data_IF_993854150799
#
_entry.id   IF_993854150799
#
_cell.length_a   1.000
_cell.length_b   1.000
_cell.length_c   1.000
_cell.angle_alpha   90.00
_cell.angle_beta   90.00
_cell.angle_gamma   90.00
#
_symmetry.space_group_name_H-M   'P 1'
#
loop_
_entity.id
_entity.type
_entity.pdbx_description
1 polymer ?
#
# COMPACT_ATOMS: atom_id res chain seq x y z
N UNK A 1 53.00 49.43 33.31
CA UNK A 1 54.28 48.42 32.59
C UNK A 1 53.14 46.97 31.39
N UNK A 2 53.63 47.45 30.22
CA UNK A 2 53.00 46.42 28.95
C UNK A 2 54.18 45.11 28.91
N UNK A 3 53.22 43.81 28.99
CA UNK A 3 53.58 42.80 27.72
C UNK A 3 52.99 41.45 27.79
N UNK A 4 52.49 41.14 27.33
CA UNK A 4 51.88 39.60 26.93
C UNK A 4 52.17 38.58 27.46
N UNK A 5 51.00 37.79 27.28
CA UNK A 5 51.09 36.09 26.63
C UNK A 5 49.56 36.12 26.60
N UNK A 6 49.16 35.73 24.81
CA UNK A 6 48.42 34.92 24.43
C UNK A 6 46.42 34.26 24.66
N UNK A 7 45.99 34.92 24.57
CA UNK A 7 44.19 34.38 24.55
C UNK A 7 44.73 32.54 24.14
N UNK A 8 44.33 31.60 24.88
CA UNK A 8 43.74 30.13 24.50
C UNK A 8 42.49 29.84 24.76
N UNK A 9 41.61 30.27 24.22
CA UNK A 9 40.01 30.18 24.13
C UNK A 9 39.57 28.45 24.10
N UNK A 10 39.55 28.34 25.64
CA UNK A 10 38.92 26.87 25.79
C UNK A 10 37.32 27.04 25.64
N UNK A 11 36.31 26.62 24.31
CA UNK A 11 34.91 26.49 24.14
C UNK A 11 34.99 25.06 24.84
N UNK A 12 33.87 25.10 26.24
CA UNK A 12 33.04 24.37 26.39
C UNK A 12 31.85 24.96 26.67
N UNK A 13 30.79 24.56 25.90
CA UNK A 13 29.51 24.39 26.09
C UNK A 13 28.48 24.49 24.74
N UNK A 14 28.45 23.65 24.15
CA UNK A 14 27.43 23.42 22.57
C UNK A 14 27.66 21.95 23.25
N UNK A 15 26.79 21.16 24.03
CA UNK A 15 26.16 19.97 24.15
C UNK A 15 25.38 19.58 24.78
N UNK A 16 24.22 20.48 24.33
CA UNK A 16 22.75 20.64 25.40
C UNK A 16 21.50 20.55 24.37
N UNK A 17 21.89 20.62 23.13
CA UNK A 17 20.83 20.81 21.55
C UNK A 17 20.52 19.77 20.87
N UNK A 18 21.56 18.72 21.13
CA UNK A 18 21.25 18.07 19.55
C UNK A 18 20.84 16.82 20.11
N UNK A 19 20.46 16.23 20.97
CA UNK A 19 19.81 14.94 21.65
C UNK A 19 18.20 15.21 21.12
N UNK A 20 17.71 14.08 19.87
CA UNK A 20 16.39 14.24 19.69
C UNK A 20 15.61 14.73 18.59
N UNK A 21 16.27 14.86 17.18
CA UNK A 21 15.99 14.51 16.10
C UNK A 21 16.12 13.02 15.36
N UNK A 22 15.76 12.44 16.26
CA UNK A 22 15.80 11.01 14.99
C UNK A 22 14.88 11.25 14.50
N UNK A 23 15.15 12.03 12.85
CA UNK A 23 14.43 11.76 11.52
C UNK A 23 14.38 9.99 11.34
N UNK A 24 13.17 9.74 11.73
CA UNK A 24 12.42 8.09 11.46
C UNK A 24 13.03 8.16 10.07
N UNK A 25 13.84 7.57 9.03
CA UNK A 25 14.05 7.27 7.99
C UNK A 25 13.02 6.86 7.25
N UNK A 26 11.91 7.00 7.05
CA UNK A 26 10.95 6.17 6.21
C UNK A 26 11.00 5.78 4.57
N UNK A 27 11.30 4.28 5.10
CA UNK A 27 11.54 3.19 4.29
C UNK A 27 10.57 3.48 3.32
N UNK A 28 10.79 3.95 2.11
CA UNK A 28 9.57 3.99 1.05
C UNK A 28 9.30 2.41 0.54
N UNK A 29 8.03 2.40 1.10
CA UNK A 29 7.47 1.17 1.32
C UNK A 29 7.18 1.05 -0.84
N UNK A 30 7.74 0.02 -1.34
CA UNK A 30 7.67 -0.18 -2.52
C UNK A 30 6.29 -1.06 -2.70
N UNK A 31 5.46 -0.85 -3.25
CA UNK A 31 4.52 -1.52 -3.72
C UNK A 31 4.91 -2.83 -4.85
N UNK A 32 4.32 -3.46 -4.83
CA UNK A 32 4.68 -4.91 -6.02
C UNK A 32 4.05 -4.75 -7.07
N UNK A 33 4.47 -5.14 -8.41
CA UNK A 33 3.98 -5.21 -9.49
C UNK A 33 3.03 -6.17 -9.70
N UNK A 34 1.79 -5.87 -9.98
CA UNK A 34 0.24 -6.79 -9.82
C UNK A 34 0.47 -7.69 -11.23
N UNK A 35 0.12 -8.78 -11.03
CA UNK A 35 -0.03 -9.61 -12.36
C UNK A 35 -1.53 -9.44 -12.75
N UNK A 36 -1.89 -8.66 -14.18
CA UNK A 36 -2.89 -8.42 -14.40
C UNK A 36 -3.83 -10.07 -14.65
N UNK A 37 -4.58 -10.72 -14.02
CA UNK A 37 -6.01 -11.73 -14.69
C UNK A 37 -7.00 -11.16 -14.76
N UNK A 38 -8.00 -11.65 -15.88
CA UNK A 38 -9.62 -11.87 -16.65
C UNK A 38 -10.26 -12.61 -14.87
N UNK A 39 -11.51 -11.93 -14.24
CA UNK A 39 -12.70 -12.96 -13.67
C UNK A 39 -13.96 -12.08 -13.72
N UNK A 40 -14.65 -13.10 -14.29
CA UNK A 40 -16.28 -12.40 -14.53
C UNK A 40 -16.46 -11.05 -15.39
N UNK A 41 -15.51 -10.94 -15.74
CA UNK A 41 -15.22 -9.49 -16.69
C UNK A 41 -14.13 -8.79 -16.08
N UNK A 42 -13.88 -8.51 -15.07
CA UNK A 42 -13.32 -7.45 -14.33
C UNK A 42 -12.42 -7.97 -14.28
N UNK A 43 -10.69 -7.01 -14.27
CA UNK A 43 -9.36 -6.97 -14.21
C UNK A 43 -8.97 -7.32 -12.70
N UNK A 44 -8.65 -7.94 -12.50
CA UNK A 44 -7.94 -8.26 -11.36
C UNK A 44 -6.74 -8.46 -11.26
N UNK A 45 -5.69 -7.39 -10.46
CA UNK A 45 -4.72 -6.88 -9.97
C UNK A 45 -4.09 -7.54 -8.73
N UNK A 46 -3.22 -9.07 -9.09
CA UNK A 46 -2.78 -9.80 -8.39
C UNK A 46 -1.75 -9.71 -7.64
N UNK A 47 -1.29 -9.55 -6.08
CA UNK A 47 -0.24 -9.99 -5.76
C UNK A 47 0.91 -11.43 -6.59
N UNK A 48 1.78 -11.21 -6.49
CA UNK A 48 2.50 -12.16 -7.45
C UNK A 48 3.17 -13.59 -6.02
N UNK A 49 3.04 -13.06 -4.89
CA UNK A 49 3.12 -13.91 -3.84
C UNK A 49 1.85 -14.43 -4.20
N UNK A 50 0.54 -14.15 -4.20
CA UNK A 50 -0.59 -15.34 -4.48
C UNK A 50 -0.57 -16.20 -4.88
N UNK A 51 0.28 -15.73 -6.12
CA UNK A 51 0.50 -17.00 -7.75
C UNK A 51 1.27 -18.06 -7.14
N UNK A 52 2.32 -18.12 -6.17
CA UNK A 52 3.52 -19.05 -6.17
C UNK A 52 2.82 -20.56 -5.41
N UNK A 53 3.78 -21.58 -5.96
CA UNK A 53 3.36 -22.58 -5.23
C UNK A 53 2.92 -22.87 -4.29
N UNK A 54 3.48 -22.81 -3.50
CA UNK A 54 3.19 -22.57 -1.68
C UNK A 54 1.40 -22.75 -1.70
N UNK A 55 0.70 -21.74 -2.47
CA UNK A 55 -0.42 -20.94 -1.93
C UNK A 55 -1.30 -21.69 -3.26
N UNK A 56 -1.09 -22.80 -3.59
CA UNK A 56 -1.80 -23.46 -4.74
C UNK A 56 -3.16 -23.13 -4.76
N UNK A 57 -3.39 -23.78 -3.08
CA UNK A 57 -4.77 -24.33 -2.77
C UNK A 57 -5.57 -23.09 -2.52
N UNK A 58 -5.21 -22.71 -1.55
CA UNK A 58 -5.39 -20.96 -0.92
C UNK A 58 -5.91 -20.09 -2.11
N UNK A 59 -4.86 -19.93 -3.21
CA UNK A 59 -5.19 -19.30 -4.43
C UNK A 59 -6.22 -19.50 -4.92
N UNK A 60 -6.64 -21.12 -5.11
CA UNK A 60 -7.92 -21.77 -5.56
C UNK A 60 -9.01 -21.24 -5.11
N UNK A 61 -9.15 -21.26 -3.84
CA UNK A 61 -10.10 -20.88 -2.54
C UNK A 61 -10.85 -19.34 -3.13
N UNK A 62 -9.66 -18.52 -2.12
CA UNK A 62 -9.88 -16.90 -2.90
C UNK A 62 -10.39 -16.47 -4.25
N UNK A 63 -9.62 -17.01 -5.59
CA UNK A 63 -10.43 -17.02 -6.67
C UNK A 63 -12.10 -17.75 -7.18
N UNK A 64 -12.47 -18.96 -6.30
CA UNK A 64 -13.92 -18.95 -6.01
C UNK A 64 -14.32 -18.46 -6.01
N UNK A 65 -14.23 -17.57 -4.25
CA UNK A 65 -14.61 -17.11 -3.46
C UNK A 65 -15.35 -16.05 -4.15
N UNK A 66 -13.70 -15.38 -4.87
CA UNK A 66 -14.07 -13.49 -5.36
C UNK A 66 -14.95 -14.13 -7.30
N UNK A 67 -15.00 -14.96 -7.46
CA UNK A 67 -15.77 -15.44 -8.29
C UNK A 67 -17.55 -15.23 -8.14
N UNK A 68 -17.86 -16.26 -7.51
CA UNK A 68 -19.07 -16.01 -6.51
C UNK A 68 -19.47 -14.66 -6.39
N UNK A 69 -18.79 -13.66 -5.43
CA UNK A 69 -19.13 -12.58 -5.29
C UNK A 69 -19.37 -11.91 -6.51
N UNK A 70 -18.59 -11.73 -7.16
CA UNK A 70 -18.84 -11.18 -9.14
C UNK A 70 -19.82 -11.39 -9.36
N UNK A 71 -19.72 -12.83 -9.66
CA UNK A 71 -21.00 -13.71 -10.42
C UNK A 71 -22.51 -13.05 -9.84
N UNK A 72 -22.83 -12.92 -8.64
CA UNK A 72 -23.92 -12.62 -7.65
C UNK A 72 -24.02 -10.74 -7.76
N UNK A 73 -23.14 -9.90 -8.06
CA UNK A 73 -22.88 -8.42 -8.63
C UNK A 73 -23.77 -8.62 -10.20
N UNK A 74 -23.47 -9.60 -11.15
CA UNK A 74 -23.83 -9.60 -12.86
C UNK A 74 -25.33 -10.18 -12.24
N UNK A 75 -25.83 -10.57 -11.62
CA UNK A 75 -27.14 -10.91 -11.34
C UNK A 75 -27.67 -10.12 -11.38
N UNK A 76 -28.20 -9.74 -10.09
CA UNK A 76 -28.57 -8.45 -9.25
C UNK A 76 -28.17 -6.95 -10.26
N UNK A 77 -27.46 -6.53 -10.94
CA UNK A 77 -27.53 -5.24 -11.07
C UNK A 77 -27.85 -5.60 -12.84
N UNK A 78 -28.17 -4.62 -13.50
CA UNK A 78 -28.49 -4.47 -14.94
C UNK A 78 -27.21 -4.25 -15.92
N UNK A 79 -27.23 -4.40 -17.36
CA UNK A 79 -25.75 -5.48 -17.62
C UNK A 79 -25.32 -3.94 -18.04
N UNK A 80 -26.38 -2.80 -17.81
CA UNK A 80 -25.40 -1.72 -18.28
C UNK A 80 -24.03 -0.91 -17.28
N UNK A 81 -24.91 -1.40 -16.03
CA UNK A 81 -23.95 -0.88 -14.99
C UNK A 81 -23.32 -2.18 -14.36
N UNK A 82 -23.09 -3.17 -14.72
CA UNK A 82 -22.18 -4.14 -14.45
C UNK A 82 -21.21 -3.63 -15.51
N UNK A 83 -21.28 -3.24 -17.01
CA UNK A 83 -20.31 -3.00 -17.75
C UNK A 83 -19.43 -1.62 -17.09
N UNK A 84 -20.16 -1.06 -16.70
CA UNK A 84 -19.67 0.66 -15.59
C UNK A 84 -18.74 -0.11 -14.88
N UNK A 85 -18.64 -1.16 -14.15
CA UNK A 85 -18.31 -1.54 -12.34
C UNK A 85 -17.09 -2.60 -13.21
N UNK A 86 -17.16 -3.19 -14.26
CA UNK A 86 -15.62 -4.12 -15.00
C UNK A 86 -14.91 -2.92 -15.25
N UNK A 87 -15.50 -1.91 -15.61
CA UNK A 87 -14.18 -0.82 -15.80
C UNK A 87 -12.92 -0.53 -14.81
N UNK A 88 -13.11 -0.60 -13.50
CA UNK A 88 -13.07 -0.48 -12.37
C UNK A 88 -12.34 -2.15 -12.05
N UNK A 89 -10.59 -1.98 -11.74
CA UNK A 89 -9.71 -2.63 -11.66
C UNK A 89 -9.97 -3.10 -9.82
N UNK A 90 -9.73 -4.56 -9.51
CA UNK A 90 -9.97 -5.22 -8.52
C UNK A 90 -8.09 -5.70 -8.00
N UNK A 91 -7.85 -4.39 -6.91
CA UNK A 91 -6.70 -5.36 -6.28
C UNK A 91 -6.58 -6.93 -5.19
N UNK A 92 -6.41 -7.78 -5.86
CA UNK A 92 -6.25 -8.54 -4.45
C UNK A 92 -4.88 -9.23 -3.98
N UNK A 93 -4.46 -8.71 -3.03
CA UNK A 93 -3.56 -9.00 -2.17
C UNK A 93 -3.36 -10.50 -1.87
N UNK A 94 -2.11 -10.66 -1.52
CA UNK A 94 -1.89 -12.16 -0.53
C UNK A 94 -2.18 -11.63 0.79
N UNK A 95 -1.09 -10.53 1.29
CA UNK A 95 -0.99 -9.52 2.83
C UNK A 95 -0.96 -8.80 2.35
N UNK A 96 -1.83 -7.95 3.33
CA UNK A 96 -1.56 -6.36 3.63
C UNK A 96 -1.48 -5.97 5.22
N UNK A 97 -0.83 -5.60 5.55
CA UNK A 97 -0.75 -5.08 7.03
C UNK A 97 -1.29 -4.16 7.66
N UNK A 98 -1.41 -3.36 7.26
CA UNK A 98 -2.95 -2.27 7.26
C UNK A 98 -3.56 -2.65 7.51
N UNK A 99 -4.38 -3.73 6.60
CA UNK A 99 -5.89 -4.04 6.23
C UNK A 99 -5.69 -5.07 5.71
N UNK A 100 -7.16 -5.71 6.25
CA UNK A 100 -7.37 -7.60 6.39
C UNK A 100 -8.84 -7.94 5.49
N UNK A 101 -9.71 -6.73 5.21
CA UNK A 101 -10.87 -7.15 4.71
C UNK A 101 -11.02 -6.71 3.22
N UNK A 102 -12.32 -7.08 2.59
CA UNK A 102 -12.37 -5.77 1.05
C UNK A 102 -12.79 -4.34 1.42
N UNK A 103 -12.11 -3.53 1.15
CA UNK A 103 -12.39 -2.14 1.82
C UNK A 103 -11.85 -1.59 0.02
N UNK A 104 -13.19 -0.29 -0.29
CA UNK A 104 -13.43 0.82 -0.74
C UNK A 104 -12.42 1.44 -0.57
N UNK A 105 -11.44 2.27 -1.39
CA UNK A 105 -10.06 3.27 -0.74
C UNK A 105 -10.90 4.09 -1.86
N UNK A 106 -11.41 5.28 -1.52
CA UNK A 106 -12.16 6.42 -1.83
C UNK A 106 -10.44 7.27 -1.85
N UNK A 107 -9.83 7.98 -3.29
CA UNK A 107 -8.37 8.41 -2.79
C UNK A 107 -8.77 9.93 -2.77
N UNK A 108 -8.18 10.45 -1.22
CA UNK A 108 -8.77 12.01 -0.92
C UNK A 108 -8.79 12.99 -2.00
N UNK A 109 -9.02 13.02 -3.39
CA UNK A 109 -8.50 13.72 -4.33
C UNK A 109 -10.44 13.44 -4.72
N UNK A 110 -11.12 12.45 -4.74
CA UNK A 110 -12.32 11.76 -4.62
C UNK A 110 -13.21 12.36 -3.89
N UNK A 111 -12.99 13.02 -2.52
CA UNK A 111 -13.56 13.38 -1.67
C UNK A 111 -14.18 15.02 -2.48
N UNK A 112 -12.97 15.42 -3.37
CA UNK A 112 -13.03 16.95 -2.97
C UNK A 112 -13.70 17.50 -4.28
N UNK A 113 -14.33 16.66 -4.92
CA UNK A 113 -15.07 16.86 -6.26
C UNK A 113 -16.52 16.73 -5.88
#
# INVERSE_FOLDING_TARGET
MFKHIKQTALITAIALGALGQAIAEEKEKKFYDPIPKKLEGWTIKVDPKLLKKEHREFKKEVFKALANHLQRIKYILPEAKVKDLQKLPIWLDYHYEPLSSMQYHPGATWLRA
#
